data_IF_529934214331
#
_entry.id   IF_529934214331
#
_cell.length_a   1.000
_cell.length_b   1.000
_cell.length_c   1.000
_cell.angle_alpha   90.00
_cell.angle_beta   90.00
_cell.angle_gamma   90.00
#
_symmetry.space_group_name_H-M   'P 1'
#
loop_
_entity.id
_entity.type
_entity.pdbx_description
1 polymer ?
#
# COMPACT_ATOMS: atom_id res chain seq x y z
N UNK A 1 12.87 35.82 -33.69
CA UNK A 1 12.25 36.10 -32.88
C UNK A 1 12.73 35.27 -31.60
N UNK A 2 12.57 35.60 -30.71
CA UNK A 2 13.45 34.88 -29.08
C UNK A 2 12.25 34.23 -28.80
N UNK A 3 13.09 32.60 -28.33
CA UNK A 3 12.03 31.72 -28.03
C UNK A 3 11.20 31.85 -26.69
N UNK A 4 9.75 31.50 -26.98
CA UNK A 4 8.56 32.04 -25.78
C UNK A 4 9.16 31.67 -24.63
N UNK A 5 8.89 32.08 -23.34
CA UNK A 5 9.88 31.66 -22.10
C UNK A 5 9.16 30.27 -21.86
N UNK A 6 8.18 30.02 -22.28
CA UNK A 6 7.42 28.29 -21.77
C UNK A 6 8.32 27.27 -22.65
N UNK A 7 9.51 27.48 -23.71
CA UNK A 7 10.55 27.02 -24.35
C UNK A 7 11.61 26.95 -23.90
N UNK A 8 12.04 27.84 -22.80
CA UNK A 8 12.97 28.11 -22.02
C UNK A 8 13.18 27.64 -20.49
N UNK A 9 11.77 26.74 -20.36
CA UNK A 9 12.16 26.23 -18.96
C UNK A 9 11.87 24.81 -19.04
N UNK A 10 11.29 24.51 -20.52
CA UNK A 10 11.21 23.15 -20.37
C UNK A 10 11.76 22.28 -21.95
N UNK A 11 12.33 21.49 -21.87
CA UNK A 11 13.07 20.19 -23.32
C UNK A 11 11.97 19.27 -23.29
N UNK A 12 12.08 19.18 -24.91
CA UNK A 12 10.54 17.96 -25.18
C UNK A 12 11.76 17.38 -26.08
N UNK A 13 12.55 16.35 -25.64
CA UNK A 13 12.29 15.04 -25.92
C UNK A 13 10.98 13.99 -26.40
N UNK A 14 10.74 13.14 -27.72
CA UNK A 14 9.88 12.77 -28.50
C UNK A 14 8.63 12.20 -27.27
N UNK A 15 9.43 11.82 -25.65
CA UNK A 15 8.67 11.28 -25.16
C UNK A 15 8.27 11.56 -23.79
N UNK A 16 9.02 12.49 -23.54
CA UNK A 16 8.81 12.91 -21.88
C UNK A 16 9.28 14.34 -22.03
N UNK A 17 8.18 15.41 -20.70
CA UNK A 17 8.69 16.44 -20.59
C UNK A 17 9.61 16.78 -19.86
N UNK A 18 11.10 17.42 -19.78
CA UNK A 18 11.73 17.36 -18.64
C UNK A 18 12.27 19.08 -18.73
N UNK A 19 12.81 19.11 -17.96
CA UNK A 19 12.89 20.52 -17.14
C UNK A 19 14.21 21.22 -17.70
N UNK A 20 14.49 22.14 -18.28
CA UNK A 20 16.06 22.43 -18.86
C UNK A 20 16.95 23.22 -17.08
N UNK A 21 17.74 23.43 -17.47
CA UNK A 21 18.92 24.07 -16.41
C UNK A 21 18.18 24.99 -16.22
N UNK A 22 17.84 25.96 -16.82
CA UNK A 22 16.76 27.42 -16.35
C UNK A 22 15.44 26.69 -15.44
N UNK A 23 14.86 25.97 -15.88
CA UNK A 23 13.69 25.07 -15.68
C UNK A 23 13.70 24.54 -14.52
N UNK A 24 14.53 24.36 -14.02
CA UNK A 24 15.76 23.48 -13.04
C UNK A 24 15.29 24.64 -11.51
N UNK A 25 16.28 25.64 -12.00
CA UNK A 25 16.76 26.71 -11.18
C UNK A 25 15.62 27.18 -10.62
N UNK A 26 15.02 27.40 -11.55
CA UNK A 26 13.48 28.72 -11.14
C UNK A 26 12.44 27.53 -10.23
N UNK A 27 12.32 26.04 -10.94
CA UNK A 27 11.81 25.20 -10.32
C UNK A 27 12.31 25.20 -8.61
N UNK A 28 13.78 25.23 -8.43
CA UNK A 28 14.15 24.98 -6.85
C UNK A 28 13.97 26.31 -6.46
N UNK A 29 13.74 27.41 -6.94
CA UNK A 29 13.28 28.53 -6.43
C UNK A 29 11.55 28.40 -5.96
N UNK A 30 11.07 28.38 -6.85
CA UNK A 30 9.85 28.57 -6.30
C UNK A 30 8.98 27.65 -5.83
N UNK A 31 9.83 26.51 -6.07
CA UNK A 31 8.62 25.25 -5.05
C UNK A 31 8.76 25.30 -3.51
N UNK A 32 10.13 25.87 -2.63
CA UNK A 32 9.50 26.31 -1.17
C UNK A 32 8.83 27.07 -1.36
N UNK A 33 8.82 28.56 -2.25
CA UNK A 33 7.54 29.07 -1.66
C UNK A 33 6.81 29.32 -2.03
N UNK A 34 6.23 28.38 -3.05
CA UNK A 34 5.27 27.86 -2.79
C UNK A 34 4.45 26.73 -1.70
N UNK A 35 5.66 25.71 -1.16
CA UNK A 35 5.31 25.19 -0.04
C UNK A 35 4.92 26.48 0.86
N UNK A 36 5.57 27.41 1.39
CA UNK A 36 5.35 28.59 2.22
C UNK A 36 4.00 28.76 1.98
N UNK A 37 3.67 29.19 1.11
CA UNK A 37 2.22 30.02 0.54
C UNK A 37 1.19 29.00 0.86
N UNK A 38 1.48 27.46 0.31
CA UNK A 38 0.29 26.50 1.29
C UNK A 38 0.38 26.29 2.87
N UNK A 39 1.33 26.97 2.88
CA UNK A 39 1.91 26.27 5.19
C UNK A 39 0.94 27.32 5.31
N UNK A 40 0.79 28.69 4.98
CA UNK A 40 0.10 30.06 5.26
C UNK A 40 -1.22 29.49 5.16
N UNK A 41 -1.74 28.98 4.18
CA UNK A 41 -2.77 29.15 3.62
C UNK A 41 -4.01 27.93 4.44
N UNK A 42 -2.82 26.61 4.40
CA UNK A 42 -3.28 25.87 5.91
C UNK A 42 -3.57 26.06 6.92
N UNK A 43 -2.46 26.87 7.43
CA UNK A 43 -2.78 27.28 8.68
C UNK A 43 -3.81 28.45 9.43
N UNK A 44 -4.46 29.53 7.77
CA UNK A 44 -5.88 29.83 7.72
C UNK A 44 -6.68 28.89 7.56
N UNK A 45 -6.80 27.74 6.90
CA UNK A 45 -7.49 26.75 6.95
C UNK A 45 -7.35 25.64 8.60
N UNK A 46 -6.72 25.68 9.32
CA UNK A 46 -6.96 25.44 10.93
C UNK A 46 -8.09 25.98 11.62
N UNK A 47 -8.07 27.65 11.02
CA UNK A 47 -9.05 28.22 12.22
C UNK A 47 -10.24 28.20 11.24
N UNK A 48 -10.88 27.01 10.44
CA UNK A 48 -11.75 27.00 9.99
C UNK A 48 -13.00 25.98 11.15
N UNK A 49 -13.67 25.95 10.91
CA UNK A 49 -14.80 24.98 11.90
C UNK A 49 -14.71 23.67 11.48
N UNK A 50 -14.11 23.75 9.96
CA UNK A 50 -14.26 22.12 9.59
C UNK A 50 -13.20 21.96 8.13
N UNK A 51 -12.67 20.52 8.32
CA UNK A 51 -11.22 20.30 7.87
C UNK A 51 -11.84 20.59 6.55
N UNK A 52 -10.78 20.54 4.97
CA UNK A 52 -11.61 20.97 3.90
C UNK A 52 -10.29 20.66 3.06
N UNK A 53 -10.24 20.38 1.86
CA UNK A 53 -9.15 20.20 0.99
C UNK A 53 -9.16 18.42 0.11
N UNK A 54 -8.36 18.75 -0.85
CA UNK A 54 -7.64 16.92 -1.41
C UNK A 54 -6.93 16.54 -0.72
N UNK A 55 -6.80 15.58 -0.36
CA UNK A 55 -5.87 14.32 0.12
C UNK A 55 -5.70 13.36 -1.04
N UNK A 56 -4.04 13.32 -1.34
CA UNK A 56 -3.94 12.32 -2.34
C UNK A 56 -2.84 11.21 -1.46
N UNK A 57 -3.34 10.19 -1.42
CA UNK A 57 -2.79 8.72 -0.98
C UNK A 57 -2.37 7.46 -2.05
N UNK A 58 -1.10 7.18 -1.87
CA UNK A 58 -0.80 6.54 -2.44
C UNK A 58 -0.64 4.72 -1.50
N UNK A 59 -1.56 3.99 -1.61
CA UNK A 59 -1.85 2.89 -0.84
C UNK A 59 -1.50 1.56 -1.34
N UNK A 60 -1.52 0.45 -0.78
CA UNK A 60 -1.71 -0.86 -1.59
C UNK A 60 -3.16 -1.32 -1.96
N UNK A 61 -3.64 -1.69 -2.93
CA UNK A 61 -4.94 -1.81 -3.76
C UNK A 61 -5.64 -2.87 -2.37
N UNK A 62 -4.88 -3.92 -1.73
CA UNK A 62 -5.87 -4.57 -1.09
C UNK A 62 -6.04 -3.76 0.52
N UNK A 63 -5.38 -2.48 0.83
CA UNK A 63 -5.13 -1.74 1.82
C UNK A 63 -6.23 -0.71 1.90
N UNK A 64 -6.43 -0.33 0.59
CA UNK A 64 -7.80 0.46 -0.15
C UNK A 64 -9.16 -0.33 -0.18
N UNK A 65 -9.09 -1.21 -0.77
CA UNK A 65 -10.41 -1.96 -0.39
C UNK A 65 -10.73 -2.60 1.18
N UNK A 66 -9.99 -3.10 2.28
CA UNK A 66 -10.24 -4.05 3.26
C UNK A 66 -10.45 -2.70 4.76
N UNK A 67 -9.20 -1.68 4.14
CA UNK A 67 -8.92 -0.70 5.45
C UNK A 67 -9.68 0.64 4.68
N UNK A 68 -9.06 1.78 3.58
CA UNK A 68 -9.61 2.34 3.80
C UNK A 68 -11.04 3.07 2.87
N UNK A 69 -11.56 2.13 2.11
CA UNK A 69 -12.75 2.51 1.76
C UNK A 69 -14.05 1.93 2.47
N UNK A 70 -14.03 0.85 3.82
CA UNK A 70 -15.28 1.05 4.66
C UNK A 70 -14.78 2.47 5.53
N UNK A 71 -14.22 2.66 6.24
CA UNK A 71 -14.05 3.92 6.59
C UNK A 71 -14.50 5.34 6.41
N UNK A 72 -14.15 5.30 5.11
CA UNK A 72 -14.53 6.45 4.01
C UNK A 72 -15.94 6.76 3.94
N UNK A 73 -17.24 5.64 4.34
CA UNK A 73 -18.46 5.97 4.15
C UNK A 73 -18.81 6.71 5.48
N UNK A 74 -17.74 6.18 6.94
CA UNK A 74 -18.75 7.14 7.88
C UNK A 74 -17.50 8.95 7.53
N UNK A 75 -16.17 8.42 7.52
CA UNK A 75 -15.57 9.43 7.17
C UNK A 75 -16.21 10.97 6.54
N UNK A 76 -16.05 11.07 5.19
CA UNK A 76 -17.09 11.39 3.93
C UNK A 76 -18.62 12.57 4.84
N UNK A 77 -19.13 11.61 5.49
CA UNK A 77 -19.92 12.30 5.89
C UNK A 77 -20.15 13.28 7.24
N UNK A 78 -18.90 12.91 8.16
CA UNK A 78 -18.11 13.81 9.11
C UNK A 78 -17.43 15.17 8.29
N UNK A 79 -16.46 15.07 7.09
CA UNK A 79 -16.10 15.48 6.45
C UNK A 79 -16.39 16.07 4.96
N UNK A 80 -17.35 16.20 4.80
CA UNK A 80 -18.07 16.43 3.64
C UNK A 80 -17.24 17.60 2.41
N UNK A 81 -16.27 18.28 2.79
CA UNK A 81 -15.33 18.75 2.07
C UNK A 81 -13.86 18.64 1.96
N UNK A 82 -13.57 16.94 2.39
CA UNK A 82 -12.39 16.46 1.89
C UNK A 82 -12.91 15.69 1.00
N UNK A 83 -12.02 16.10 -0.63
CA UNK A 83 -11.94 15.08 -1.16
C UNK A 83 -10.64 14.26 -1.11
N UNK A 84 -10.77 13.08 -0.99
CA UNK A 84 -9.86 11.88 -0.91
C UNK A 84 -9.82 11.27 -1.93
N UNK A 85 -8.36 11.29 -3.05
CA UNK A 85 -7.51 10.59 -3.99
C UNK A 85 -6.63 9.33 -3.41
N UNK A 86 -7.00 8.51 -4.45
CA UNK A 86 -6.36 7.15 -3.76
C UNK A 86 -5.43 6.48 -5.43
N UNK A 87 -4.07 6.68 -5.01
CA UNK A 87 -3.90 5.70 -6.36
C UNK A 87 -3.26 4.53 -5.34
N UNK A 88 -4.27 3.59 -5.64
CA UNK A 88 -4.30 2.44 -5.48
C UNK A 88 -3.17 1.61 -6.06
N UNK A 89 -1.79 1.17 -5.90
CA UNK A 89 -0.82 0.73 -6.58
C UNK A 89 0.29 0.21 -5.40
N UNK A 90 0.54 -1.34 -5.68
CA UNK A 90 1.50 -2.56 -4.92
C UNK A 90 2.61 -2.06 -4.97
N UNK A 91 3.37 -1.11 -6.09
CA UNK A 91 4.67 -0.22 -6.31
C UNK A 91 5.02 0.27 -4.88
N UNK A 92 6.61 0.42 -5.17
CA UNK A 92 6.44 1.91 -4.06
C UNK A 92 6.93 2.97 -5.09
N UNK A 93 6.11 3.82 -4.30
CA UNK A 93 6.19 5.00 -4.67
C UNK A 93 6.64 6.66 -3.48
N UNK A 94 7.86 6.88 -4.18
CA UNK A 94 8.21 8.22 -3.80
C UNK A 94 7.16 9.70 -3.57
N UNK A 95 6.54 9.59 -2.49
CA UNK A 95 5.39 10.24 -2.33
C UNK A 95 5.51 11.89 -2.39
N UNK A 96 6.94 12.03 -2.13
CA UNK A 96 7.14 13.27 -1.96
C UNK A 96 7.24 13.74 -3.64
N UNK A 97 8.17 13.37 -4.72
CA UNK A 97 8.62 13.44 -5.83
C UNK A 97 6.86 13.35 -6.54
N UNK A 98 5.97 12.18 -6.01
CA UNK A 98 4.85 12.33 -7.13
C UNK A 98 3.66 13.09 -6.13
N UNK A 99 3.94 13.97 -5.37
CA UNK A 99 3.24 15.24 -4.55
C UNK A 99 1.70 14.52 -4.07
N UNK A 100 2.31 13.06 -3.75
CA UNK A 100 1.30 12.60 -2.48
C UNK A 100 1.02 13.47 -0.90
N UNK A 101 0.16 13.24 -0.17
CA UNK A 101 0.05 13.70 1.20
C UNK A 101 0.54 13.20 1.90
N UNK A 102 0.03 11.61 1.70
CA UNK A 102 0.66 10.62 2.79
C UNK A 102 0.84 9.13 1.66
N UNK A 103 1.47 8.19 2.55
CA UNK A 103 1.33 6.96 1.93
C UNK A 103 0.97 5.95 2.82
N UNK A 104 0.58 4.97 2.63
CA UNK A 104 0.50 3.64 3.44
C UNK A 104 0.90 2.50 2.96
N UNK A 105 2.07 1.87 3.96
CA UNK A 105 2.90 0.57 3.76
C UNK A 105 3.24 0.00 4.88
N UNK A 106 3.77 -1.13 4.79
CA UNK A 106 4.09 -1.85 5.86
C UNK A 106 4.97 -1.41 6.61
N UNK A 107 5.02 -1.25 7.89
CA UNK A 107 5.88 -0.19 8.73
C UNK A 107 7.60 -0.60 8.16
N UNK A 108 8.10 -2.11 7.89
CA UNK A 108 9.23 -1.81 7.41
C UNK A 108 9.89 -1.53 6.42
N UNK A 109 8.97 -0.67 5.87
CA UNK A 109 8.97 -0.15 4.29
C UNK A 109 9.06 0.92 4.46
N UNK A 110 8.85 2.00 5.57
CA UNK A 110 9.06 2.80 5.26
C UNK A 110 10.49 3.86 5.84
N UNK A 111 10.61 5.24 4.54
CA UNK A 111 11.91 5.59 4.43
C UNK A 111 12.45 6.45 5.71
N UNK A 112 13.72 6.65 5.60
CA UNK A 112 13.70 7.80 6.63
C UNK A 112 13.55 9.21 6.53
N UNK A 113 13.27 10.06 7.51
CA UNK A 113 12.92 10.78 7.36
C UNK A 113 11.56 11.34 7.20
N UNK A 114 10.53 9.93 7.38
CA UNK A 114 9.46 10.18 7.31
C UNK A 114 8.61 9.76 8.56
N UNK A 115 6.99 10.64 8.77
CA UNK A 115 6.52 10.18 10.28
C UNK A 115 5.57 9.23 9.90
N UNK A 116 5.68 8.08 10.37
CA UNK A 116 5.00 6.73 10.18
C UNK A 116 3.89 6.76 11.66
N UNK A 117 2.74 6.65 11.15
CA UNK A 117 1.51 6.37 12.21
C UNK A 117 1.00 5.30 11.77
N UNK A 118 1.06 3.89 13.03
CA UNK A 118 0.49 2.55 12.64
C UNK A 118 -1.01 2.78 12.68
N UNK A 119 -2.04 2.78 11.81
CA UNK A 119 -3.28 2.40 11.01
C UNK A 119 -3.76 0.93 11.29
N UNK A 120 -2.97 -0.23 11.50
CA UNK A 120 -3.74 -1.25 11.87
C UNK A 120 -2.85 -2.36 12.96
N UNK A 121 -3.40 -2.91 13.62
CA UNK A 121 -3.09 -4.00 14.95
C UNK A 121 -2.34 -4.67 14.13
N UNK A 122 -1.59 -5.70 15.14
CA UNK A 122 -0.38 -6.32 14.62
C UNK A 122 -1.39 -7.59 13.66
N UNK A 123 -0.53 -7.65 12.27
CA UNK A 123 -1.67 -9.20 11.75
C UNK A 123 -0.56 -10.23 11.61
N UNK A 124 -1.26 -11.14 10.41
CA UNK A 124 -0.84 -12.37 10.65
C UNK A 124 -0.71 -12.70 8.71
N UNK A 125 -0.43 -13.80 8.55
CA UNK A 125 0.45 -14.41 6.94
C UNK A 125 -1.20 -15.61 7.47
N UNK A 126 -1.72 -15.79 5.65
CA UNK A 126 -2.33 -17.31 5.72
C UNK A 126 -2.06 -17.86 4.84
N UNK A 127 -1.90 -18.79 4.31
CA UNK A 127 -1.55 -19.64 3.32
C UNK A 127 -3.17 -20.72 3.16
N UNK A 128 -3.54 -20.32 2.55
CA UNK A 128 -4.69 -20.96 1.35
C UNK A 128 -5.34 -21.21 0.46
N UNK A 129 -6.25 -22.27 0.44
CA UNK A 129 -6.54 -22.75 -0.88
C UNK A 129 -8.30 -23.42 -0.86
N UNK A 130 -8.69 -24.05 -2.13
CA UNK A 130 -9.97 -24.17 -2.09
C UNK A 130 -9.91 -25.62 -1.25
N UNK A 131 -11.08 -26.00 -1.14
CA UNK A 131 -11.51 -27.21 -0.15
C UNK A 131 -11.60 -28.24 -1.62
N UNK A 132 -11.78 -27.91 -2.88
CA UNK A 132 -11.85 -28.80 -3.96
C UNK A 132 -10.49 -28.50 -4.45
N UNK A 133 -9.39 -28.31 -3.67
CA UNK A 133 -7.73 -28.48 -4.44
C UNK A 133 -7.26 -29.76 -3.29
N UNK A 134 -7.98 -29.29 -2.04
CA UNK A 134 -7.32 -30.56 -1.31
C UNK A 134 -8.08 -31.82 -1.13
N UNK A 135 -8.98 -31.73 -1.95
CA UNK A 135 -10.01 -32.90 -2.31
C UNK A 135 -8.73 -33.72 -3.00
N UNK A 136 -8.04 -33.67 -3.20
CA UNK A 136 -6.73 -33.74 -4.72
C UNK A 136 -5.48 -33.69 -4.16
N UNK A 137 -5.03 -32.94 -3.30
CA UNK A 137 -3.82 -32.80 -2.74
C UNK A 137 -3.85 -32.60 -0.96
N UNK A 138 -3.30 -33.54 -0.28
CA UNK A 138 -3.20 -33.31 0.99
C UNK A 138 -2.75 -31.92 1.51
N UNK A 139 -3.15 -31.24 2.66
CA UNK A 139 -3.31 -30.68 3.44
C UNK A 139 -1.54 -30.34 3.81
N UNK A 140 -0.64 -29.57 3.36
CA UNK A 140 0.47 -29.15 4.02
C UNK A 140 0.66 -29.26 5.39
N UNK A 141 1.47 -30.32 6.12
CA UNK A 141 1.82 -29.62 7.82
C UNK A 141 2.52 -29.03 7.90
N UNK A 142 3.80 -28.80 7.32
CA UNK A 142 4.99 -28.18 7.50
C UNK A 142 5.09 -27.02 6.34
N UNK A 143 5.61 -26.23 6.35
CA UNK A 143 5.96 -25.25 4.95
C UNK A 143 6.68 -26.35 4.45
N UNK A 144 7.73 -27.09 4.28
CA UNK A 144 8.59 -28.09 3.72
C UNK A 144 7.85 -28.92 2.66
N UNK A 145 6.34 -28.79 3.18
CA UNK A 145 4.93 -29.96 2.46
C UNK A 145 4.61 -29.23 0.84
N UNK A 146 5.50 -27.52 1.05
CA UNK A 146 4.88 -26.47 0.16
C UNK A 146 5.12 -27.01 -1.19
N UNK A 147 6.88 -28.13 -1.36
CA UNK A 147 7.29 -28.25 -2.82
C UNK A 147 6.39 -29.36 -3.21
N UNK A 148 5.42 -30.13 -3.07
CA UNK A 148 4.50 -30.92 -3.29
C UNK A 148 3.48 -30.46 -3.37
N UNK A 149 2.96 -28.39 -3.62
CA UNK A 149 2.06 -27.85 -3.87
C UNK A 149 2.13 -26.77 -5.13
N UNK A 150 1.23 -26.70 -5.98
CA UNK A 150 1.40 -25.79 -6.66
C UNK A 150 1.11 -24.38 -5.58
N UNK A 151 2.07 -23.53 -6.15
CA UNK A 151 2.25 -21.90 -5.15
C UNK A 151 1.90 -20.85 -5.95
N UNK A 152 0.73 -20.38 -6.03
CA UNK A 152 0.38 -18.89 -6.64
C UNK A 152 1.74 -18.12 -6.13
N UNK A 153 2.42 -17.35 -7.27
CA UNK A 153 3.67 -16.99 -6.62
C UNK A 153 3.20 -15.38 -6.72
N UNK A 154 3.79 -14.55 -5.99
CA UNK A 154 3.78 -13.08 -5.77
C UNK A 154 5.23 -12.61 -6.01
N UNK A 155 4.83 -11.91 -7.19
CA UNK A 155 5.72 -10.92 -7.76
C UNK A 155 5.98 -9.32 -7.10
N UNK A 156 7.24 -9.19 -6.51
CA UNK A 156 6.75 -7.59 -5.87
C UNK A 156 7.33 -6.54 -7.04
N UNK A 157 6.19 -5.54 -7.40
CA UNK A 157 6.38 -4.71 -8.64
C UNK A 157 7.75 -3.74 -8.41
N UNK A 158 8.30 -3.32 -7.33
CA UNK A 158 9.01 -2.47 -6.99
C UNK A 158 10.54 -3.14 -6.77
N UNK A 159 10.85 -4.62 -6.52
CA UNK A 159 11.92 -4.89 -7.42
C UNK A 159 12.07 -5.93 -8.43
N UNK A 160 11.23 -6.44 -8.54
CA UNK A 160 10.48 -7.85 -9.73
C UNK A 160 10.98 -8.75 -8.87
N UNK A 161 11.57 -9.14 -7.73
CA UNK A 161 11.84 -10.59 -7.09
C UNK A 161 10.61 -11.00 -6.99
N UNK A 162 10.62 -12.41 -6.98
CA UNK A 162 9.48 -13.54 -6.09
C UNK A 162 9.64 -13.00 -4.60
N UNK A 163 8.04 -13.21 -4.05
CA UNK A 163 7.82 -12.84 -3.06
C UNK A 163 8.39 -14.23 -2.26
N UNK A 164 9.34 -14.56 -1.37
CA UNK A 164 9.52 -15.77 -0.41
C UNK A 164 8.34 -15.75 0.69
N UNK A 165 8.11 -17.05 0.88
CA UNK A 165 7.07 -17.00 2.02
C UNK A 165 7.90 -17.36 3.33
N UNK A 166 7.56 -16.10 4.49
CA UNK A 166 8.38 -16.34 5.38
C UNK A 166 7.33 -17.05 6.81
N UNK A 167 7.98 -18.21 7.44
CA UNK A 167 7.39 -18.96 8.17
C UNK A 167 8.21 -19.03 9.96
N UNK A 168 7.59 -18.78 11.03
CA UNK A 168 8.07 -19.05 12.07
C UNK A 168 7.54 -19.76 13.09
N UNK A 169 7.99 -21.15 13.37
CA UNK A 169 7.69 -21.40 14.28
C UNK A 169 8.33 -22.07 15.65
N UNK A 170 7.88 -22.09 16.94
CA UNK A 170 9.17 -22.86 18.27
C UNK A 170 10.26 -22.10 17.86
N UNK A 171 10.68 -20.97 17.78
CA UNK A 171 11.82 -20.41 17.43
C UNK A 171 12.77 -20.81 15.77
N UNK A 172 12.20 -21.56 15.13
CA UNK A 172 12.33 -22.04 13.64
C UNK A 172 12.31 -20.65 13.26
N UNK A 173 12.65 -20.31 11.76
CA UNK A 173 12.31 -19.03 10.71
C UNK A 173 13.05 -19.89 9.58
N UNK A 174 11.79 -20.01 8.74
CA UNK A 174 11.76 -20.35 7.14
C UNK A 174 11.41 -19.56 6.37
N UNK A 175 12.45 -19.44 5.24
CA UNK A 175 11.89 -18.44 4.33
C UNK A 175 11.69 -19.18 2.91
N UNK A 176 10.77 -19.81 2.77
CA UNK A 176 10.27 -20.67 1.28
C UNK A 176 10.25 -20.41 0.33
N UNK A 177 11.28 -20.61 -0.62
CA UNK A 177 10.82 -19.78 -2.52
C UNK A 177 10.07 -21.48 -2.99
N UNK A 178 9.00 -20.82 -3.00
CA UNK A 178 7.83 -21.82 -3.51
C UNK A 178 7.79 -22.06 -4.99
N UNK A 179 7.22 -23.07 -5.59
CA UNK A 179 7.14 -23.31 -7.09
C UNK A 179 5.45 -23.26 -7.45
N UNK A 180 5.15 -22.82 -8.79
CA UNK A 180 4.11 -22.93 -9.25
C UNK A 180 3.97 -22.29 -11.02
N UNK A 181 2.65 -22.51 -11.27
CA UNK A 181 2.32 -22.28 -12.90
C UNK A 181 1.71 -20.87 -12.60
N UNK A 182 1.70 -20.22 -11.83
CA UNK A 182 1.36 -18.46 -11.71
C UNK A 182 1.58 -17.76 -10.89
N UNK A 183 2.09 -16.83 -11.48
CA UNK A 183 2.75 -15.35 -10.99
C UNK A 183 2.06 -14.02 -10.94
N UNK A 184 1.65 -13.50 -9.96
CA UNK A 184 0.63 -12.54 -9.72
C UNK A 184 1.30 -11.48 -8.97
N UNK A 185 0.81 -10.39 -9.10
CA UNK A 185 1.49 -9.05 -8.05
C UNK A 185 0.28 -8.45 -7.35
N UNK A 186 -0.60 -9.13 -7.34
CA UNK A 186 -1.81 -8.41 -6.87
C UNK A 186 -2.60 -9.55 -5.82
N UNK A 187 -2.66 -9.13 -4.97
CA UNK A 187 -3.17 -10.23 -3.10
C UNK A 187 -4.75 -10.46 -3.64
N UNK A 188 -5.78 -9.77 -4.21
CA UNK A 188 -6.84 -10.15 -4.52
C UNK A 188 -7.03 -11.14 -5.95
N UNK A 189 -6.32 -10.91 -7.18
CA UNK A 189 -6.35 -12.09 -7.83
C UNK A 189 -5.23 -13.50 -7.85
N UNK A 190 -4.43 -13.39 -6.32
CA UNK A 190 -4.00 -14.46 -5.41
C UNK A 190 -5.21 -15.46 -5.15
N UNK A 191 -6.10 -14.55 -4.33
CA UNK A 191 -7.06 -14.95 -3.60
C UNK A 191 -8.29 -16.02 -4.22
N UNK A 192 -8.65 -15.23 -5.69
CA UNK A 192 -9.58 -15.10 -7.19
C UNK A 192 -9.26 -16.54 -7.30
N UNK A 193 -7.79 -16.71 -7.79
CA UNK A 193 -6.99 -17.72 -8.08
C UNK A 193 -7.10 -19.43 -7.68
N UNK A 194 -6.71 -18.54 -6.08
CA UNK A 194 -6.71 -19.62 -5.20
C UNK A 194 -8.04 -20.12 -4.97
N UNK A 195 -9.06 -19.42 -4.68
CA UNK A 195 -10.83 -19.98 -4.67
C UNK A 195 -10.90 -20.83 -6.03
N UNK A 196 -10.69 -20.57 -6.99
CA UNK A 196 -10.91 -21.69 -8.58
C UNK A 196 -9.95 -22.86 -8.22
N UNK A 197 -9.06 -23.19 -7.39
CA UNK A 197 -8.66 -24.47 -6.84
C UNK A 197 -7.29 -24.64 -7.86
N UNK A 198 -6.66 -23.06 -8.07
CA UNK A 198 -5.36 -23.16 -9.08
C UNK A 198 -4.27 -23.67 -8.28
N UNK A 199 -4.54 -23.06 -6.88
CA UNK A 199 -3.19 -23.29 -6.30
C UNK A 199 -3.32 -22.77 -4.64
N UNK A 200 -2.40 -23.00 -4.06
CA UNK A 200 -2.10 -21.85 -2.47
C UNK A 200 -1.62 -20.31 -2.47
N UNK A 201 -2.45 -19.80 -2.22
CA UNK A 201 -1.96 -18.69 -1.54
C UNK A 201 -1.80 -18.24 -0.49
N UNK A 202 -0.47 -17.21 -0.52
CA UNK A 202 0.09 -16.73 1.03
C UNK A 202 -0.26 -15.13 0.88
N UNK A 203 -1.40 -14.49 1.59
CA UNK A 203 -1.45 -13.13 1.85
C UNK A 203 -1.72 -12.71 3.55
N UNK A 204 -2.05 -11.87 3.73
CA UNK A 204 -2.67 -11.32 4.86
C UNK A 204 -3.66 -12.38 5.61
N UNK A 205 -4.06 -12.05 6.85
CA UNK A 205 -5.08 -13.00 6.85
C UNK A 205 -6.17 -12.54 6.74
N UNK A 206 -6.28 -10.68 7.09
CA UNK A 206 -7.42 -9.98 7.01
C UNK A 206 -8.38 -9.71 5.84
N UNK A 207 -6.99 -10.30 4.50
CA UNK A 207 -7.70 -10.41 3.15
C UNK A 207 -8.53 -11.73 2.82
N UNK A 208 -7.57 -12.52 3.31
CA UNK A 208 -8.07 -14.10 3.36
C UNK A 208 -9.70 -14.62 4.21
N UNK A 209 -9.94 -13.54 5.56
CA UNK A 209 -10.42 -13.55 6.19
C UNK A 209 -11.81 -13.68 5.88
N UNK A 210 -12.39 -13.07 4.84
CA UNK A 210 -13.89 -13.15 3.95
C UNK A 210 -14.04 -14.56 3.42
N UNK A 211 -13.10 -14.91 2.84
CA UNK A 211 -13.31 -16.00 1.74
C UNK A 211 -13.08 -16.97 2.65
N UNK A 212 -12.24 -17.27 3.97
CA UNK A 212 -12.31 -18.24 4.89
C UNK A 212 -13.89 -18.41 5.72
N UNK A 213 -14.20 -16.89 5.75
CA UNK A 213 -15.67 -17.19 6.57
C UNK A 213 -16.74 -17.79 5.81
N UNK A 214 -16.84 -17.56 4.50
CA UNK A 214 -17.89 -18.41 3.61
C UNK A 214 -17.86 -19.46 3.09
N UNK A 215 -16.49 -20.15 3.36
CA UNK A 215 -15.59 -21.63 3.09
C UNK A 215 -15.52 -21.81 2.21
N UNK A 216 -14.93 -20.31 0.95
CA UNK A 216 -14.55 -20.79 -0.15
C UNK A 216 -12.94 -20.87 -0.13
N UNK A 217 -12.40 -20.44 1.18
CA UNK A 217 -10.68 -21.11 1.49
C UNK A 217 -11.01 -21.52 2.63
N UNK A 218 -9.91 -22.52 2.56
CA UNK A 218 -9.21 -23.00 3.91
C UNK A 218 -7.58 -22.58 4.31
N UNK A 219 -7.62 -22.12 5.55
CA UNK A 219 -6.55 -21.80 5.74
C UNK A 219 -5.24 -23.45 6.40
N UNK A 220 -4.29 -23.35 6.05
CA UNK A 220 -3.18 -24.19 6.83
C UNK A 220 -2.14 -23.67 6.78
N UNK A 221 -1.55 -24.12 7.63
CA UNK A 221 0.02 -24.23 8.29
C UNK A 221 -0.02 -22.53 9.38
N UNK A 222 -1.06 -22.74 10.17
CA UNK A 222 -1.62 -21.50 10.50
C UNK A 222 -0.91 -21.26 11.95
N UNK A 223 -0.18 -22.30 12.37
CA UNK A 223 0.47 -22.29 13.38
C UNK A 223 2.25 -21.79 13.13
N UNK A 224 2.18 -21.74 11.75
CA UNK A 224 3.70 -21.41 11.31
C UNK A 224 3.60 -20.01 11.15
N UNK A 225 2.54 -19.21 10.98
CA UNK A 225 2.60 -17.37 10.40
C UNK A 225 2.19 -16.53 11.64
N UNK A 226 3.57 -16.37 12.22
CA UNK A 226 3.50 -15.51 13.39
C UNK A 226 2.76 -14.23 12.96
N UNK A 227 2.53 -13.50 13.89
CA UNK A 227 2.21 -11.96 14.09
C UNK A 227 3.13 -10.94 13.60
N UNK A 228 2.77 -10.66 12.20
CA UNK A 228 3.53 -9.29 12.39
C UNK A 228 3.23 -7.77 12.21
N UNK A 229 4.40 -6.51 12.24
CA UNK A 229 4.05 -5.18 12.52
C UNK A 229 2.87 -5.10 10.94
N UNK A 230 1.96 -4.24 11.22
CA UNK A 230 0.69 -4.27 10.49
C UNK A 230 0.84 -3.02 9.46
N UNK A 231 -0.19 -2.48 8.99
CA UNK A 231 0.27 -0.78 7.98
C UNK A 231 0.34 0.12 8.78
N UNK A 232 1.34 1.16 8.55
CA UNK A 232 1.90 2.50 8.98
C UNK A 232 1.02 3.10 7.52
N UNK A 233 0.38 4.53 8.13
CA UNK A 233 0.68 5.73 7.52
C UNK A 233 1.71 6.42 7.56
N UNK A 234 2.42 7.37 6.45
CA UNK A 234 3.16 7.44 6.28
C UNK A 234 3.50 9.09 5.95
N UNK A 235 4.30 10.32 6.20
CA UNK A 235 4.17 11.46 5.25
C UNK A 235 5.69 11.76 5.38
N UNK A 236 5.86 12.88 4.99
CA UNK A 236 7.10 13.96 5.21
C UNK A 236 7.14 14.61 6.13
N UNK A 237 7.95 13.93 7.71
CA UNK A 237 8.18 14.59 8.82
C UNK A 237 8.33 16.86 9.04
N UNK A 238 9.16 17.08 7.58
CA UNK A 238 9.35 18.34 7.29
C UNK A 238 8.23 19.45 6.95
N UNK A 239 7.36 18.31 6.88
CA UNK A 239 5.80 19.67 6.36
C UNK A 239 5.01 19.51 7.56
N UNK A 240 4.30 20.42 7.72
CA UNK A 240 3.03 20.60 8.71
C UNK A 240 2.00 20.17 7.84
N UNK A 241 1.46 19.02 8.36
CA UNK A 241 0.34 18.52 7.67
C UNK A 241 -0.86 19.28 7.79
N UNK A 242 -1.96 18.91 6.49
CA UNK A 242 -2.91 19.44 6.28
C UNK A 242 -4.24 19.36 7.58
N UNK A 243 -5.15 20.04 7.83
CA UNK A 243 -6.27 20.12 8.83
C UNK A 243 -6.65 18.65 7.92
N UNK A 244 -7.22 18.32 7.19
CA UNK A 244 -7.38 16.84 6.41
C UNK A 244 -7.13 15.73 6.57
N UNK A 245 -5.37 15.65 6.68
CA UNK A 245 -4.20 14.65 6.63
C UNK A 245 -5.09 14.31 8.12
N UNK A 246 -4.80 15.11 8.74
CA UNK A 246 -5.12 15.52 10.60
C UNK A 246 -6.35 14.52 10.79
N UNK A 247 -7.73 14.98 10.31
CA UNK A 247 -9.03 14.25 10.51
C UNK A 247 -8.66 13.20 9.95
N UNK A 248 -7.66 12.54 8.43
CA UNK A 248 -7.75 11.05 8.30
C UNK A 248 -6.77 9.99 9.19
N UNK A 249 -6.08 10.87 9.54
CA UNK A 249 -4.66 10.28 10.72
C UNK A 249 -5.88 9.54 11.52
N UNK A 250 -6.73 10.66 12.31
CA UNK A 250 -7.39 10.22 13.48
C UNK A 250 -8.07 9.39 13.56
N UNK A 251 -9.44 9.45 12.25
CA UNK A 251 -10.39 8.55 11.86
C UNK A 251 -9.64 7.07 11.58
N UNK A 252 -8.61 6.94 11.36
CA UNK A 252 -7.76 5.24 11.05
C UNK A 252 -7.27 5.13 12.13
N UNK A 253 -7.12 5.77 13.43
CA UNK A 253 -6.18 5.28 14.33
C UNK A 253 -7.56 4.72 15.61
N UNK A 254 -8.52 5.17 15.05
CA UNK A 254 -9.70 4.58 16.05
C UNK A 254 -10.27 3.39 15.63
N UNK A 255 -10.09 3.09 13.83
CA UNK A 255 -10.59 1.35 13.12
C UNK A 255 -9.65 0.40 13.65
#
# INVERSE_FOLDING_TARGET
MPPSPARAIFAAPPRSVSLTEAGQQLFTTLAPALEEIDAALETVNGFRAHPMGRLRLSVPRSVAASLILPLFRHFSERYPDIVLELAADNGFVDIVKEGFDAGVRLGESVAPGMVAVRITPDMSRAVVGAPAYFAHHPSPQTPHDLRMHNCIGYRKISSGELHRWAFAKDGETLNIAVRGNLILDDAGLMLDAATDGIGLAYTADSYAAPYLANGQLQRVLADWCPPFPGFYLYYPGRRQISAALRALIDALKVA
#
